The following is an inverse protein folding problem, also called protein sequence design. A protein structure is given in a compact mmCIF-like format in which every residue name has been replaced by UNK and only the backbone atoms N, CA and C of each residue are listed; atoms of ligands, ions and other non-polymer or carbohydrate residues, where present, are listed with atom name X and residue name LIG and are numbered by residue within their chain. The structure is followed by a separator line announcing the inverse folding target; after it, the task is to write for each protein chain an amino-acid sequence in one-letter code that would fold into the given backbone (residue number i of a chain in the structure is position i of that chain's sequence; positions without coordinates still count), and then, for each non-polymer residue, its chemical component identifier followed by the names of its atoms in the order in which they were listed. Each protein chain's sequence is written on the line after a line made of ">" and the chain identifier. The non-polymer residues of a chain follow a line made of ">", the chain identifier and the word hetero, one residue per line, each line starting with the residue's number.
data_IF_677103677130
#
_entry.id   IF_677103677130
#
_cell.length_a   1.000
_cell.length_b   1.000
_cell.length_c   1.000
_cell.angle_alpha   90.00
_cell.angle_beta   90.00
_cell.angle_gamma   90.00
#
_symmetry.space_group_name_H-M   'P 1'
#
loop_
_entity.id
_entity.type
_entity.pdbx_description
1 polymer ?
#
# COMPACT_ATOMS: atom_id res chain seq x y z
N UNK A 1 -2.84 -28.78 -26.58
CA UNK A 1 -3.76 -27.71 -26.36
C UNK A 1 -2.98 -26.97 -25.57
N UNK A 2 -2.55 -25.93 -25.72
CA UNK A 2 -1.68 -25.09 -24.46
C UNK A 2 -2.79 -25.06 -23.60
N UNK A 3 -2.68 -24.91 -22.44
CA UNK A 3 -3.60 -24.59 -21.06
C UNK A 3 -3.09 -23.14 -20.73
N UNK A 4 -3.81 -21.75 -20.86
CA UNK A 4 -2.97 -20.56 -20.33
C UNK A 4 -3.65 -20.89 -18.72
N UNK A 5 -3.35 -20.27 -17.53
CA UNK A 5 -4.19 -19.58 -16.73
C UNK A 5 -3.77 -18.29 -16.35
N UNK A 6 -4.87 -17.35 -16.52
CA UNK A 6 -4.55 -15.67 -16.49
C UNK A 6 -5.09 -15.84 -14.95
N UNK A 7 -4.55 -14.79 -14.50
CA UNK A 7 -5.20 -14.26 -13.06
C UNK A 7 -5.02 -12.64 -13.53
N UNK A 8 -6.73 -11.95 -13.63
CA UNK A 8 -6.86 -10.82 -13.56
C UNK A 8 -7.37 -10.34 -12.34
N UNK A 9 -7.39 -9.48 -12.07
CA UNK A 9 -6.93 -8.89 -10.60
C UNK A 9 -7.75 -7.37 -10.65
N UNK A 10 -9.13 -6.82 -10.30
CA UNK A 10 -9.85 -5.46 -10.74
C UNK A 10 -9.91 -4.89 -9.01
N UNK A 11 -8.73 -4.02 -9.41
CA UNK A 11 -8.26 -3.04 -7.40
C UNK A 11 -8.75 -1.45 -8.00
N UNK A 12 -9.34 -1.49 -6.76
CA UNK A 12 -10.51 0.32 -7.12
C UNK A 12 -9.43 0.83 -5.42
N UNK A 13 -9.32 1.54 -5.24
CA UNK A 13 -9.04 2.98 -4.22
C UNK A 13 -10.09 4.09 -4.32
N UNK A 14 -11.11 4.06 -3.43
CA UNK A 14 -11.93 4.78 -3.03
C UNK A 14 -12.54 4.46 -1.74
N UNK A 15 -12.96 5.61 -1.39
CA UNK A 15 -13.94 5.99 -0.35
C UNK A 15 -15.03 5.22 0.27
N UNK A 16 -15.20 4.63 -1.21
CA UNK A 16 -16.95 4.18 -1.22
C UNK A 16 -16.39 3.15 -2.28
N UNK A 17 -16.45 1.59 -1.79
CA UNK A 17 -16.30 0.66 -2.42
C UNK A 17 -17.74 0.17 -2.91
N UNK A 18 -17.29 -0.59 -4.24
CA UNK A 18 -18.14 -1.50 -5.42
C UNK A 18 -18.97 -2.28 -4.15
N UNK A 19 -19.73 -2.59 -4.37
CA UNK A 19 -20.41 -4.49 -4.32
C UNK A 19 -19.57 -5.11 -5.27
N UNK A 20 -20.19 -6.73 -4.52
CA UNK A 20 -19.15 -7.71 -5.51
C UNK A 20 -20.02 -7.70 -7.00
N UNK A 21 -21.05 -7.47 -7.06
CA UNK A 21 -22.09 -7.46 -8.43
C UNK A 21 -21.15 -6.71 -9.51
N UNK A 22 -21.08 -5.49 -8.85
CA UNK A 22 -20.09 -3.74 -9.32
C UNK A 22 -18.57 -4.41 -9.74
N UNK A 23 -17.88 -5.20 -8.76
CA UNK A 23 -16.41 -5.55 -8.80
C UNK A 23 -16.71 -6.76 -9.84
N UNK A 24 -17.28 -8.23 -10.14
CA UNK A 24 -17.36 -8.71 -11.14
C UNK A 24 -17.86 -8.60 -12.67
N UNK A 25 -18.61 -7.17 -12.41
CA UNK A 25 -19.36 -6.38 -14.20
C UNK A 25 -18.07 -5.48 -14.36
N UNK A 26 -16.87 -5.23 -13.62
CA UNK A 26 -15.81 -4.77 -14.00
C UNK A 26 -15.10 -5.62 -15.02
N UNK A 27 -15.05 -6.24 -14.22
CA UNK A 27 -13.84 -7.59 -15.01
C UNK A 27 -14.50 -8.48 -15.93
N UNK A 28 -15.90 -8.64 -16.40
CA UNK A 28 -16.61 -8.81 -17.71
C UNK A 28 -16.53 -7.77 -18.06
N UNK A 29 -16.71 -6.75 -18.34
CA UNK A 29 -16.68 -5.56 -19.01
C UNK A 29 -15.01 -5.43 -19.87
N UNK A 30 -14.02 -5.95 -18.62
CA UNK A 30 -12.93 -5.73 -19.55
C UNK A 30 -12.30 -6.59 -20.34
N UNK A 31 -13.10 -8.25 -19.79
CA UNK A 31 -12.76 -9.11 -20.56
C UNK A 31 -13.32 -9.25 -22.05
N UNK A 32 -14.78 -8.43 -21.53
CA UNK A 32 -15.11 -8.52 -23.68
C UNK A 32 -14.86 -7.42 -24.26
N UNK A 33 -13.83 -6.60 -23.97
CA UNK A 33 -13.23 -5.59 -24.38
C UNK A 33 -12.10 -6.31 -24.87
N UNK A 34 -11.27 -7.44 -24.37
CA UNK A 34 -9.97 -7.93 -24.94
C UNK A 34 -10.51 -9.12 -25.64
N UNK A 35 -8.64 -9.39 -26.34
CA UNK A 35 -8.52 -10.92 -27.25
C UNK A 35 -9.10 -11.84 -26.61
N UNK A 36 -9.51 -11.94 -25.69
CA UNK A 36 -9.56 -13.32 -24.77
C UNK A 36 -11.36 -13.22 -24.65
N UNK A 37 -11.55 -14.51 -25.77
CA UNK A 37 -13.19 -15.05 -25.62
C UNK A 37 -13.73 -15.99 -25.33
N UNK A 38 -12.75 -16.90 -25.01
CA UNK A 38 -13.20 -18.50 -25.07
C UNK A 38 -12.19 -18.54 -23.56
N UNK A 39 -13.26 -18.73 -21.99
CA UNK A 39 -12.53 -18.87 -20.82
C UNK A 39 -13.52 -19.56 -19.60
N UNK A 40 -12.82 -20.11 -19.29
CA UNK A 40 -13.74 -20.38 -17.69
C UNK A 40 -12.88 -20.32 -16.36
N UNK A 41 -14.04 -19.81 -15.36
CA UNK A 41 -13.49 -18.88 -14.52
C UNK A 41 -13.45 -20.33 -13.41
N UNK A 42 -12.12 -20.44 -13.34
CA UNK A 42 -11.74 -21.77 -12.22
C UNK A 42 -11.81 -21.05 -10.56
N UNK A 43 -11.45 -19.90 -10.02
CA UNK A 43 -11.85 -19.40 -8.65
C UNK A 43 -12.02 -17.78 -8.97
N UNK A 44 -12.75 -17.24 -8.00
CA UNK A 44 -12.92 -16.10 -7.40
C UNK A 44 -12.44 -15.58 -6.25
N UNK A 45 -11.67 -14.67 -5.89
CA UNK A 45 -11.50 -14.30 -4.71
C UNK A 45 -11.97 -12.44 -4.35
N UNK A 46 -12.30 -12.02 -3.60
CA UNK A 46 -11.96 -11.01 -3.26
C UNK A 46 -12.01 -10.45 -1.54
N UNK A 47 -11.00 -9.38 -1.55
CA UNK A 47 -11.05 -9.01 -0.02
C UNK A 47 -10.47 -7.53 -0.14
N UNK A 48 -10.80 -6.65 1.11
CA UNK A 48 -10.20 -5.33 1.35
C UNK A 48 -8.56 -5.31 1.96
N UNK A 49 -7.93 -4.35 1.27
CA UNK A 49 -6.70 -3.70 2.15
C UNK A 49 -7.09 -2.84 2.92
N UNK A 50 -6.54 -2.25 4.13
CA UNK A 50 -7.14 -1.29 4.67
C UNK A 50 -6.01 -0.20 4.52
N UNK A 51 -6.69 0.93 3.99
CA UNK A 51 -5.41 2.21 3.25
C UNK A 51 -5.46 2.86 4.46
N UNK A 52 -4.91 2.57 5.64
CA UNK A 52 -5.02 3.81 6.44
C UNK A 52 -3.74 3.91 7.29
N UNK A 53 -3.82 5.12 8.33
CA UNK A 53 -3.05 5.53 8.70
C UNK A 53 -3.22 4.79 10.28
N UNK A 54 -4.20 4.21 10.86
CA UNK A 54 -4.62 3.72 11.96
C UNK A 54 -2.86 3.15 12.62
N UNK A 55 -3.10 3.38 14.02
CA UNK A 55 -1.70 2.70 15.07
C UNK A 55 -2.05 1.61 15.14
N UNK A 56 -2.06 0.55 14.55
CA UNK A 56 -2.42 -1.14 14.64
C UNK A 56 -1.55 -1.66 15.76
N UNK A 57 -0.06 -1.17 15.72
CA UNK A 57 0.52 -1.64 17.19
C UNK A 57 0.03 -1.41 18.16
N UNK A 58 -0.88 -0.53 18.76
CA UNK A 58 -1.43 0.11 19.66
C UNK A 58 -2.08 -1.06 20.63
N UNK A 59 -2.55 -2.03 19.28
CA UNK A 59 -3.56 -2.95 19.91
C UNK A 59 -2.48 -4.43 20.48
N UNK A 60 -0.87 -4.26 20.51
CA UNK A 60 -0.36 -5.58 21.09
C UNK A 60 -0.38 -5.32 22.15
N UNK A 61 -0.86 -6.42 23.11
CA UNK A 61 -0.92 -6.37 24.75
C UNK A 61 0.50 -7.36 24.71
N UNK A 62 0.71 -7.30 26.34
CA UNK A 62 1.81 -8.03 26.45
C UNK A 62 2.42 -9.72 25.73
N UNK A 63 1.17 -10.19 25.59
CA UNK A 63 1.56 -11.61 25.49
C UNK A 63 0.77 -11.87 23.89
N UNK A 64 0.22 -10.73 23.29
CA UNK A 64 -0.59 -10.92 21.78
C UNK A 64 -0.09 -10.02 21.16
N UNK A 65 0.50 -10.16 19.48
CA UNK A 65 0.63 -9.35 19.00
C UNK A 65 -0.04 -9.89 17.65
N UNK A 66 -0.19 -8.56 16.88
CA UNK A 66 -0.89 -8.62 15.69
C UNK A 66 -0.07 -8.70 14.51
N UNK A 67 -0.15 -9.01 13.61
CA UNK A 67 0.64 -9.25 12.06
C UNK A 67 0.16 -9.33 10.88
N UNK A 68 0.74 -9.13 9.77
CA UNK A 68 0.16 -8.72 8.44
C UNK A 68 -0.64 -7.83 8.43
N UNK A 69 -1.84 -7.70 7.89
CA UNK A 69 -2.57 -6.53 8.09
C UNK A 69 -3.29 -6.21 9.08
N UNK A 70 -3.86 -6.87 9.96
CA UNK A 70 -4.29 -6.62 11.05
C UNK A 70 -3.15 -5.96 11.72
N UNK A 71 -1.60 -6.06 11.85
CA UNK A 71 -0.58 -5.41 12.73
C UNK A 71 -0.09 -4.24 11.48
N UNK A 72 -0.71 -3.84 10.39
CA UNK A 72 0.08 -3.14 10.51
C UNK A 72 0.55 -3.19 8.83
N UNK A 73 1.27 -4.32 8.66
CA UNK A 73 2.25 -4.95 7.88
C UNK A 73 2.21 -4.48 6.50
N UNK A 74 1.01 -3.90 5.72
CA UNK A 74 0.44 -3.01 4.77
C UNK A 74 1.03 -2.01 4.59
N UNK A 75 1.46 -1.07 3.51
CA UNK A 75 1.63 0.24 3.53
C UNK A 75 0.43 0.59 3.06
N UNK A 76 0.18 1.84 4.40
CA UNK A 76 -1.07 2.74 4.19
C UNK A 76 -1.01 3.38 2.67
N UNK A 77 -0.39 3.83 2.41
CA UNK A 77 -0.65 4.60 0.83
C UNK A 77 -0.79 3.45 -0.30
N UNK A 78 -0.05 2.51 -0.59
CA UNK A 78 -0.64 1.51 -1.44
C UNK A 78 -0.78 0.15 -1.50
N UNK A 79 -0.84 -0.60 -0.29
CA UNK A 79 -1.60 -1.71 0.20
C UNK A 79 -0.02 -2.35 -0.31
N UNK A 80 1.01 -1.98 -0.47
CA UNK A 80 2.04 -3.01 -0.84
C UNK A 80 2.67 -3.80 0.32
N UNK A 81 2.49 -4.99 0.31
CA UNK A 81 2.43 -5.74 1.97
C UNK A 81 3.36 -7.07 1.72
N UNK A 82 3.61 -7.33 0.41
CA UNK A 82 4.52 -8.95 0.96
C UNK A 82 6.07 -8.86 1.09
N UNK A 83 7.02 -8.17 0.48
CA UNK A 83 7.89 -7.47 1.11
C UNK A 83 8.13 -6.86 2.46
N UNK A 84 7.57 -6.24 3.07
CA UNK A 84 7.15 -5.58 4.22
C UNK A 84 6.95 -6.93 5.41
N UNK A 85 5.80 -7.69 4.94
CA UNK A 85 5.76 -9.02 5.66
C UNK A 85 7.02 -10.01 5.70
N UNK A 86 7.92 -10.21 4.52
CA UNK A 86 9.38 -10.84 4.91
C UNK A 86 10.10 -10.05 5.73
N UNK A 87 10.20 -8.84 5.62
CA UNK A 87 11.27 -7.92 6.53
C UNK A 87 10.80 -8.01 7.57
N UNK A 88 9.35 -7.81 8.21
CA UNK A 88 8.58 -7.67 9.20
C UNK A 88 8.52 -8.50 10.27
N UNK A 89 8.69 -10.05 9.30
CA UNK A 89 8.53 -11.21 10.29
C UNK A 89 10.58 -11.38 10.25
N UNK A 90 11.85 -11.37 9.79
CA UNK A 90 12.72 -11.30 10.18
C UNK A 90 12.62 -10.41 11.50
N UNK A 91 12.28 -9.06 11.86
CA UNK A 91 12.44 -8.22 12.97
C UNK A 91 11.90 -8.94 13.81
N UNK A 92 10.74 -9.19 13.91
CA UNK A 92 9.64 -9.94 14.85
C UNK A 92 10.65 -11.31 15.52
N UNK A 93 11.36 -11.81 14.45
CA UNK A 93 11.95 -13.33 15.05
C UNK A 93 13.25 -12.71 16.05
N UNK A 94 13.88 -11.54 15.47
CA UNK A 94 14.89 -11.22 16.44
C UNK A 94 14.65 -10.17 17.63
N UNK A 95 13.22 -9.76 17.53
CA UNK A 95 13.13 -9.03 18.90
C UNK A 95 12.39 -10.48 19.81
N UNK A 96 12.11 -11.28 19.69
CA UNK A 96 11.67 -12.44 20.26
C UNK A 96 12.87 -12.86 20.92
N UNK A 97 13.90 -13.08 20.04
CA UNK A 97 14.67 -13.67 21.08
C UNK A 97 15.40 -12.37 22.44
N UNK A 98 15.17 -11.27 22.53
CA UNK A 98 15.40 -10.42 23.10
C UNK A 98 14.40 -9.81 24.23
N UNK A 99 13.04 -10.55 24.14
CA UNK A 99 11.87 -9.38 24.32
C UNK A 99 10.60 -10.31 25.09
N UNK A 100 9.90 -10.29 25.91
CA UNK A 100 9.07 -11.12 26.41
C UNK A 100 7.58 -10.31 26.15
N UNK A 101 7.49 -8.97 25.81
CA UNK A 101 6.53 -7.98 25.97
C UNK A 101 6.29 -7.35 24.20
N UNK A 102 5.09 -7.74 23.86
CA UNK A 102 5.29 -6.97 22.58
C UNK A 102 4.37 -5.88 22.78
N UNK A 103 4.19 -5.25 23.86
CA UNK A 103 3.70 -3.33 23.50
C UNK A 103 5.31 -2.73 23.18
N UNK A 104 6.35 -3.12 23.01
CA UNK A 104 7.23 -2.72 22.98
C UNK A 104 7.73 -2.94 21.05
N UNK A 105 6.94 -3.81 20.58
CA UNK A 105 7.04 -4.29 19.18
C UNK A 105 6.56 -3.28 18.62
N UNK A 106 7.54 -2.87 17.22
CA UNK A 106 7.43 -1.82 16.27
C UNK A 106 7.03 -0.22 16.64
N UNK A 107 8.02 0.35 15.74
CA UNK A 107 8.35 1.88 16.27
C UNK A 107 7.70 2.83 14.83
N UNK A 108 6.97 3.73 14.79
CA UNK A 108 7.10 4.69 14.06
C UNK A 108 7.98 5.07 12.88
N UNK A 109 8.01 5.16 11.57
CA UNK A 109 9.10 5.43 10.99
C UNK A 109 8.87 6.67 10.25
N UNK A 110 9.64 7.32 9.87
CA UNK A 110 9.84 8.65 8.43
C UNK A 110 9.29 8.06 7.62
N UNK A 111 9.06 6.85 7.15
CA UNK A 111 8.29 6.41 6.08
C UNK A 111 7.10 6.10 6.26
N UNK A 112 6.71 5.48 7.45
CA UNK A 112 5.06 5.52 7.54
C UNK A 112 5.08 6.80 7.63
N UNK A 113 5.56 7.91 8.24
CA UNK A 113 4.89 9.31 8.14
C UNK A 113 4.70 9.78 6.71
N UNK A 114 5.63 9.48 5.35
CA UNK A 114 5.17 9.53 3.99
C UNK A 114 4.41 8.92 3.50
N UNK A 115 4.02 7.82 4.01
CA UNK A 115 2.84 6.76 3.23
C UNK A 115 1.54 7.45 3.79
N UNK A 116 1.59 8.45 5.07
CA UNK A 116 0.62 8.56 5.81
C UNK A 116 -0.14 9.91 5.07
N UNK A 117 1.07 11.17 4.91
CA UNK A 117 1.07 12.17 4.06
C UNK A 117 0.71 12.05 2.47
N UNK A 118 1.31 10.54 1.75
CA UNK A 118 0.48 10.31 0.56
C UNK A 118 -0.67 9.89 0.55
N UNK A 119 -1.24 9.12 1.67
CA UNK A 119 -2.55 9.00 1.86
C UNK A 119 -3.57 9.57 2.00
N UNK A 120 -3.00 10.59 3.03
CA UNK A 120 -4.19 12.15 2.60
C UNK A 120 -4.30 12.88 1.39
N UNK A 121 -3.04 12.80 0.52
CA UNK A 121 -3.02 13.44 -0.82
C UNK A 121 -4.25 13.03 -1.73
N UNK A 122 -3.94 11.67 -1.93
CA UNK A 122 -5.23 10.28 -2.49
C UNK A 122 -6.39 10.54 -1.80
N UNK A 123 -6.88 10.74 -0.35
CA UNK A 123 -8.21 10.84 0.27
C UNK A 123 -8.87 12.03 -0.44
N UNK A 124 -7.75 12.98 -0.17
CA UNK A 124 -8.50 13.99 -1.03
C UNK A 124 -8.46 14.24 -2.43
N UNK A 125 -7.57 13.96 -2.91
CA UNK A 125 -7.71 14.31 -4.92
C UNK A 125 -7.15 12.54 -5.38
N UNK A 126 -7.93 11.70 -5.40
CA UNK A 126 -7.70 10.72 -5.83
C UNK A 126 -7.06 10.42 -7.37
N UNK A 127 -8.45 11.63 -7.97
CA UNK A 127 -8.53 11.84 -9.25
C UNK A 127 -6.97 11.78 -9.79
N UNK A 128 -6.03 12.33 -8.86
CA UNK A 128 -5.11 13.13 -9.45
C UNK A 128 -3.67 11.52 -8.78
N UNK A 129 -4.26 10.25 -8.79
CA UNK A 129 -3.66 8.94 -8.10
C UNK A 129 -2.67 8.62 -9.35
N UNK A 130 -3.40 8.63 -10.67
CA UNK A 130 -2.73 7.90 -11.83
C UNK A 130 -1.86 8.62 -12.12
N UNK A 131 -1.86 10.14 -12.41
CA UNK A 131 -0.89 11.36 -12.61
C UNK A 131 0.61 11.03 -11.62
N UNK A 132 -0.04 11.38 -10.19
CA UNK A 132 1.41 11.35 -8.97
C UNK A 132 2.24 9.97 -9.58
N UNK A 133 1.53 8.84 -9.49
CA UNK A 133 1.77 7.16 -9.98
C UNK A 133 3.02 7.09 -11.05
N UNK A 134 2.44 7.93 -12.00
CA UNK A 134 2.77 7.87 -13.92
C UNK A 134 3.91 9.08 -13.33
N UNK A 135 4.04 9.86 -12.85
CA UNK A 135 5.47 10.78 -12.62
C UNK A 135 6.43 10.42 -11.97
N UNK A 136 5.55 9.83 -10.73
CA UNK A 136 7.01 8.66 -9.89
C UNK A 136 7.50 7.88 -11.04
N UNK A 137 7.26 6.77 -11.65
CA UNK A 137 7.87 5.70 -12.64
C UNK A 137 8.39 6.93 -13.83
N UNK A 138 8.01 7.87 -14.57
CA UNK A 138 8.53 8.37 -15.05
C UNK A 138 9.74 9.29 -14.80
N UNK A 139 9.84 9.97 -13.72
CA UNK A 139 10.93 10.30 -13.29
C UNK A 139 11.73 9.69 -12.40
N UNK A 140 11.50 8.31 -12.05
CA UNK A 140 12.83 7.77 -11.10
C UNK A 140 13.15 6.48 -11.95
N UNK A 141 14.45 5.85 -11.45
CA UNK A 141 15.06 4.87 -11.78
C UNK A 141 13.56 3.61 -11.08
N UNK A 142 13.20 2.61 -11.61
CA UNK A 142 12.20 1.74 -11.09
C UNK A 142 13.03 0.76 -10.28
N UNK A 143 14.23 0.63 -9.93
CA UNK A 143 15.04 0.22 -8.94
C UNK A 143 14.90 1.09 -7.56
N UNK A 144 15.08 2.28 -7.83
CA UNK A 144 14.67 3.26 -6.69
C UNK A 144 13.60 3.25 -6.13
N UNK A 145 13.17 3.18 -7.12
CA UNK A 145 10.83 3.48 -6.67
C UNK A 145 10.61 1.82 -5.76
N UNK A 146 11.34 0.96 -5.82
CA UNK A 146 11.02 -0.77 -5.67
C UNK A 146 11.87 -0.66 -3.75
N UNK A 147 12.87 -0.03 -4.21
CA UNK A 147 13.99 0.27 -2.65
C UNK A 147 13.27 1.31 -1.90
N UNK A 148 12.49 1.76 -2.19
CA UNK A 148 11.14 3.09 -1.35
C UNK A 148 10.27 2.22 -0.99
N UNK A 149 9.98 1.66 -2.02
CA UNK A 149 8.59 1.15 -1.18
C UNK A 149 8.68 -0.53 -0.95
N UNK A 150 10.49 -0.53 -0.63
CA UNK A 150 10.58 -1.65 0.39
C UNK A 150 11.35 -0.78 1.61
N UNK A 151 10.90 0.00 1.90
CA UNK A 151 11.79 0.53 3.02
C UNK A 151 13.19 0.80 3.10
N UNK A 152 13.37 0.40 2.46
CA UNK A 152 15.33 0.47 2.11
C UNK A 152 15.85 1.03 1.66
N UNK A 153 15.87 2.67 1.36
CA UNK A 153 16.02 3.81 1.04
C UNK A 153 16.40 4.38 1.65
N UNK A 154 17.55 5.41 1.55
CA UNK A 154 17.84 6.98 2.62
C UNK A 154 17.49 8.26 2.50
N UNK A 155 17.99 8.44 2.94
CA UNK A 155 17.02 10.03 3.20
C UNK A 155 17.12 10.67 1.58
N UNK A 156 18.77 10.92 1.49
CA UNK A 156 18.62 11.45 -0.62
C UNK A 156 17.96 10.84 -1.11
N UNK A 157 17.57 9.33 -1.53
CA UNK A 157 16.85 8.77 -2.16
C UNK A 157 15.64 8.90 -2.02
N UNK A 158 14.67 9.31 -0.84
CA UNK A 158 13.32 9.53 -0.58
C UNK A 158 12.90 10.96 -0.95
N UNK A 159 13.82 12.10 -0.63
CA UNK A 159 13.95 13.19 -1.17
C UNK A 159 13.82 13.50 -2.48
N UNK A 160 14.62 12.60 -3.06
CA UNK A 160 14.68 12.52 -4.91
C UNK A 160 13.55 11.76 -5.41
N UNK A 161 13.06 11.09 -4.65
CA UNK A 161 11.70 10.52 -5.12
C UNK A 161 10.52 11.36 -4.63
N UNK A 162 10.20 12.38 -3.31
CA UNK A 162 9.38 13.14 -3.15
C UNK A 162 9.77 14.53 -4.48
N UNK A 163 10.72 15.22 -4.40
CA UNK A 163 10.78 16.19 -5.51
C UNK A 163 10.27 16.12 -6.90
N UNK A 164 10.02 14.47 -7.07
CA UNK A 164 9.90 13.97 -8.43
C UNK A 164 7.83 14.22 -8.73
N UNK A 165 7.29 14.82 -7.54
CA UNK A 165 6.01 15.09 -7.88
C UNK A 165 5.92 16.24 -7.75
N UNK A 166 4.37 17.16 -8.26
CA UNK A 166 3.98 17.91 -7.87
C UNK A 166 4.37 18.24 -6.29
N UNK A 167 5.20 19.14 -6.10
CA UNK A 167 5.33 19.45 -4.41
C UNK A 167 4.26 20.01 -3.78
N UNK A 168 3.86 20.48 -4.41
CA UNK A 168 2.35 22.31 -3.88
C UNK A 168 1.35 21.16 -2.71
N UNK A 169 0.88 20.38 -3.50
CA UNK A 169 0.09 19.63 -3.37
C UNK A 169 0.12 18.67 -2.03
N UNK A 170 1.71 18.12 -1.60
CA UNK A 170 2.23 17.33 -0.57
C UNK A 170 2.41 18.60 0.76
N UNK A 171 3.12 19.69 0.14
CA UNK A 171 3.25 20.32 0.99
C UNK A 171 1.87 20.97 2.15
N UNK A 172 0.66 21.20 1.23
CA UNK A 172 -0.26 21.52 1.67
C UNK A 172 -0.79 20.76 2.25
N UNK A 173 -0.96 19.80 2.23
CA UNK A 173 -1.50 18.23 2.75
C UNK A 173 -0.45 18.48 4.16
N UNK A 174 0.96 18.42 4.21
CA UNK A 174 1.62 18.57 5.70
C UNK A 174 1.15 19.23 6.61
N UNK A 175 0.90 21.15 5.79
CA UNK A 175 0.50 22.71 6.28
C UNK A 175 -0.75 22.15 7.30
N UNK A 176 -1.37 21.52 6.43
CA UNK A 176 -3.20 20.85 6.76
C UNK A 176 -3.18 20.00 8.05
N UNK A 177 -2.33 18.96 8.03
CA UNK A 177 -1.68 18.01 9.36
C UNK A 177 -0.95 18.51 10.57
N UNK A 178 0.54 19.25 10.19
CA UNK A 178 0.40 19.75 11.52
C UNK A 178 -0.08 21.26 12.04
N UNK A 179 -1.52 21.94 11.57
CA UNK A 179 -1.94 22.83 12.18
C UNK A 179 -3.40 22.30 12.36
N UNK A 180 -3.83 21.22 12.06
CA UNK A 180 -5.12 20.38 12.40
C UNK A 180 -6.07 21.20 11.85
N UNK A 181 -5.86 21.65 10.56
CA UNK A 181 -6.62 22.34 9.59
C UNK A 181 -7.42 21.25 8.32
#
# INVERSE_FOLDING_TARGET
>A
LLLYILILVYHLFSKVLLDKKGYESSIVIYLQNSVIKDYTITNKESGEIPMTGFPFQKQNSKNIIYIGSSGGWSKPSTGYTFKNIERKSETLLKFLKLNDDFTKYSKKTRIWFYDFIFLDVLYQNNHLGRKLFTQMFKNNNPKLIFKFLDERSNLFEEIKIMSSFSTGIFLKTIYKRLFNL
#
